data_IF_348846517701
#
_entry.id   IF_348846517701
#
_cell.length_a   1.000
_cell.length_b   1.000
_cell.length_c   1.000
_cell.angle_alpha   90.00
_cell.angle_beta   90.00
_cell.angle_gamma   90.00
#
_symmetry.space_group_name_H-M   'P 1'
#
loop_
_entity.id
_entity.type
_entity.pdbx_description
1 polymer ?
#
# COMPACT_ATOMS: atom_id res chain seq x y z
N UNK A 1 26.39 29.78 -15.20
CA UNK A 1 25.11 30.08 -15.34
C UNK A 1 24.51 28.62 -14.96
N UNK A 2 23.94 27.94 -13.90
CA UNK A 2 23.28 26.71 -12.96
C UNK A 2 21.87 26.49 -13.52
N UNK A 3 21.92 25.75 -14.38
CA UNK A 3 20.16 25.43 -15.13
C UNK A 3 19.62 24.32 -13.67
N UNK A 4 18.94 25.08 -12.95
CA UNK A 4 18.33 24.87 -12.42
C UNK A 4 17.16 24.05 -13.07
N UNK A 5 17.49 22.67 -13.70
CA UNK A 5 16.36 22.05 -14.78
C UNK A 5 15.20 21.53 -13.47
N UNK A 6 14.00 22.17 -13.60
CA UNK A 6 12.66 22.03 -13.50
C UNK A 6 12.22 20.38 -13.47
N UNK A 7 12.23 18.77 -12.58
CA UNK A 7 12.21 18.19 -12.60
C UNK A 7 10.36 18.04 -13.61
N UNK A 8 10.08 17.60 -14.71
CA UNK A 8 8.53 17.21 -15.09
C UNK A 8 7.72 16.83 -13.94
N UNK A 9 6.43 17.36 -13.70
CA UNK A 9 5.94 16.76 -12.61
C UNK A 9 4.94 15.63 -13.27
N UNK A 10 5.21 14.20 -12.81
CA UNK A 10 4.36 13.29 -13.53
C UNK A 10 2.88 13.22 -12.10
N UNK A 11 1.48 13.98 -12.98
CA UNK A 11 0.69 13.45 -12.58
C UNK A 11 -0.41 11.89 -12.25
N UNK A 12 -0.51 11.61 -11.43
CA UNK A 12 -1.34 10.19 -11.43
C UNK A 12 -2.54 10.52 -10.34
N UNK A 13 -3.14 9.38 -11.21
CA UNK A 13 -4.57 9.52 -10.53
C UNK A 13 -5.09 8.28 -9.69
N UNK A 14 -5.32 8.03 -8.63
CA UNK A 14 -5.49 6.82 -8.16
C UNK A 14 -6.85 6.62 -7.27
N UNK A 15 -7.44 5.39 -8.24
CA UNK A 15 -8.52 4.87 -7.76
C UNK A 15 -8.89 3.87 -6.80
N UNK A 16 -9.53 3.96 -5.70
CA UNK A 16 -9.87 3.45 -4.62
C UNK A 16 -11.32 2.19 -4.97
N UNK A 17 -11.21 1.47 -3.63
CA UNK A 17 -12.29 1.06 -3.73
C UNK A 17 -13.19 1.69 -2.50
N UNK A 18 -14.30 0.86 -2.12
CA UNK A 18 -14.80 1.68 -0.70
C UNK A 18 -14.26 1.94 0.70
N UNK A 19 -12.74 1.32 0.83
CA UNK A 19 -12.33 1.67 2.40
C UNK A 19 -11.10 2.35 2.05
N UNK A 20 -10.81 2.71 0.63
CA UNK A 20 -9.97 3.39 0.53
C UNK A 20 -8.59 2.75 0.27
N UNK A 21 -8.71 1.60 -0.04
CA UNK A 21 -7.43 1.00 -0.88
C UNK A 21 -6.99 0.82 -2.58
N UNK A 22 -5.74 1.41 -2.48
CA UNK A 22 -5.79 2.01 -3.94
C UNK A 22 -6.00 0.29 -5.16
N UNK A 23 -6.83 0.44 -5.97
CA UNK A 23 -7.07 -0.70 -7.05
C UNK A 23 -6.56 -0.46 -8.63
N UNK A 24 -6.39 0.58 -8.94
CA UNK A 24 -6.12 1.09 -10.19
C UNK A 24 -5.20 2.37 -10.46
N UNK A 25 -4.06 3.11 -10.67
CA UNK A 25 -3.22 4.11 -11.05
C UNK A 25 -3.75 4.31 -12.59
N UNK A 26 -3.58 5.45 -12.29
CA UNK A 26 -4.22 6.15 -13.81
C UNK A 26 -2.87 7.27 -14.13
N UNK A 27 -2.47 7.97 -15.69
CA UNK A 27 -1.87 8.97 -15.90
C UNK A 27 -3.09 9.87 -16.28
N UNK A 28 -1.89 11.25 -16.42
CA UNK A 28 -2.85 12.18 -17.12
C UNK A 28 -3.71 11.64 -18.58
N UNK A 29 -3.17 10.91 -19.21
CA UNK A 29 -3.62 10.70 -20.65
C UNK A 29 -4.75 9.44 -20.46
N UNK A 30 -4.97 8.58 -19.28
CA UNK A 30 -5.85 7.91 -18.76
C UNK A 30 -5.48 6.13 -19.24
N UNK A 31 -3.97 6.54 -19.29
CA UNK A 31 -3.13 5.02 -19.44
C UNK A 31 -3.35 4.44 -17.82
N UNK A 32 -3.73 3.43 -17.61
CA UNK A 32 -3.39 2.57 -16.27
C UNK A 32 -1.45 2.50 -16.16
N UNK A 33 -0.86 2.54 -15.29
CA UNK A 33 0.39 2.48 -14.75
C UNK A 33 0.48 1.99 -13.81
N UNK A 34 -0.46 1.54 -12.62
CA UNK A 34 -0.39 0.35 -11.87
C UNK A 34 -2.12 -0.22 -11.54
N UNK A 35 -1.96 -1.56 -11.56
CA UNK A 35 -3.65 -2.17 -11.02
C UNK A 35 -2.70 -3.12 -10.38
N UNK A 36 -3.65 -3.54 -9.20
CA UNK A 36 -3.05 -4.37 -8.19
C UNK A 36 -4.33 -5.10 -8.01
N UNK A 37 -4.85 -6.60 -7.57
CA UNK A 37 -5.66 -7.57 -7.42
C UNK A 37 -5.14 -7.88 -5.55
N UNK A 38 -5.95 -7.60 -5.28
CA UNK A 38 -5.87 -8.02 -3.13
C UNK A 38 -6.59 -9.29 -2.94
N UNK A 39 -6.18 -10.47 -2.15
CA UNK A 39 -6.67 -11.10 -1.86
C UNK A 39 -7.20 -10.58 -0.28
N UNK A 40 -8.45 -11.76 0.20
CA UNK A 40 -8.99 -11.59 1.37
C UNK A 40 -8.14 -10.75 2.56
N UNK A 41 -6.91 -11.03 3.10
CA UNK A 41 -6.04 -10.43 3.89
C UNK A 41 -5.11 -9.83 3.38
N UNK A 42 -5.31 -9.09 2.43
CA UNK A 42 -4.64 -7.93 1.47
C UNK A 42 -2.96 -8.47 0.99
N UNK A 43 -3.11 -9.56 0.75
CA UNK A 43 -1.39 -9.98 -0.60
C UNK A 43 -1.97 -9.39 -1.76
N UNK A 44 -1.15 -9.04 -2.31
CA UNK A 44 -1.34 -8.21 -3.32
C UNK A 44 -0.88 -8.57 -4.40
N UNK A 45 -1.24 -9.32 -5.51
CA UNK A 45 -0.79 -9.40 -7.05
C UNK A 45 -1.26 -8.35 -7.80
N UNK A 46 0.35 -8.03 -8.48
CA UNK A 46 0.16 -6.65 -9.07
C UNK A 46 0.34 -7.07 -10.54
N UNK A 47 -0.62 -6.95 -11.41
CA UNK A 47 -1.41 -7.25 -12.86
C UNK A 47 -0.49 -6.04 -13.82
N UNK A 48 -0.05 -5.14 -13.17
CA UNK A 48 -0.08 -4.01 -14.01
C UNK A 48 1.23 -3.22 -12.72
N UNK A 49 2.30 -2.40 -13.34
CA UNK A 49 3.02 -2.15 -12.39
C UNK A 49 4.57 -1.49 -13.30
N UNK A 50 3.42 -0.51 -14.21
CA UNK A 50 4.67 0.49 -14.60
C UNK A 50 5.24 1.90 -13.74
N UNK A 51 4.49 2.13 -12.80
CA UNK A 51 5.06 2.54 -11.28
C UNK A 51 5.05 1.89 -10.21
N UNK A 52 5.38 2.58 -9.30
CA UNK A 52 5.27 1.62 -7.69
C UNK A 52 4.52 2.08 -6.84
N UNK A 53 3.65 1.26 -6.50
CA UNK A 53 2.72 1.86 -5.33
C UNK A 53 3.16 1.09 -4.30
N UNK A 54 3.64 1.60 -3.03
CA UNK A 54 3.75 1.18 -1.51
C UNK A 54 2.43 1.07 -0.87
N UNK A 55 1.41 1.63 -1.38
CA UNK A 55 0.22 2.13 -0.62
C UNK A 55 -0.30 -0.01 -0.45
N UNK A 56 -1.03 -0.10 1.07
CA UNK A 56 -1.63 -1.35 1.06
C UNK A 56 -2.87 -1.03 1.57
N UNK A 57 -3.80 -1.81 2.85
CA UNK A 57 -4.72 -1.66 2.86
C UNK A 57 -4.89 -0.41 3.81
N UNK A 58 -5.50 0.77 4.22
CA UNK A 58 -5.64 1.62 4.82
C UNK A 58 -4.75 1.62 5.79
N UNK A 59 -3.70 2.58 6.02
CA UNK A 59 -2.69 2.97 7.15
C UNK A 59 -1.64 2.00 6.84
N UNK A 60 -1.57 1.02 5.76
CA UNK A 60 -0.79 -0.14 5.67
C UNK A 60 0.40 0.29 4.59
N UNK A 61 1.76 0.69 4.83
CA UNK A 61 2.65 0.58 4.09
C UNK A 61 3.41 -0.68 3.44
N UNK A 62 3.48 -1.14 2.63
CA UNK A 62 4.57 -2.05 2.02
C UNK A 62 6.11 -1.56 1.93
N UNK A 63 6.70 -2.74 3.31
CA UNK A 63 7.65 -2.52 3.69
C UNK A 63 8.45 -3.58 2.84
N UNK A 64 9.43 -3.52 1.70
CA UNK A 64 10.31 -4.42 0.77
C UNK A 64 11.28 -5.01 1.26
N UNK A 65 12.10 -4.48 2.63
CA UNK A 65 12.71 -5.28 3.07
C UNK A 65 12.30 -6.28 3.20
N UNK A 66 11.31 -6.47 4.18
CA UNK A 66 10.50 -7.45 5.15
C UNK A 66 9.36 -8.32 4.44
N UNK A 67 9.26 -7.80 3.66
CA UNK A 67 8.05 -7.87 2.59
C UNK A 67 6.82 -7.94 3.35
N UNK A 68 6.51 -7.12 4.44
CA UNK A 68 5.14 -7.07 5.73
C UNK A 68 4.84 -5.47 5.49
N UNK A 69 3.64 -5.89 6.13
CA UNK A 69 3.07 -4.58 6.30
C UNK A 69 3.25 -3.72 7.07
N UNK A 70 3.76 -2.31 7.46
CA UNK A 70 3.71 -2.05 8.57
C UNK A 70 2.91 -0.67 8.48
N UNK A 71 2.04 -0.91 9.47
CA UNK A 71 0.92 0.34 10.39
C UNK A 71 1.33 0.40 11.67
N UNK A 72 2.01 1.11 11.50
CA UNK A 72 2.36 2.50 12.46
C UNK A 72 3.40 1.77 13.61
N UNK A 73 2.75 0.48 13.85
CA UNK A 73 3.30 0.43 15.88
C UNK A 73 3.82 -1.30 15.58
N UNK A 74 2.82 -1.64 14.25
CA UNK A 74 2.71 -2.88 14.34
C UNK A 74 3.01 -3.56 12.73
N UNK A 75 3.75 -4.56 12.77
CA UNK A 75 3.90 -5.68 11.47
C UNK A 75 2.89 -6.18 10.89
N UNK A 76 2.01 -6.51 9.79
CA UNK A 76 1.08 -7.56 9.52
C UNK A 76 1.95 -8.23 8.27
N UNK A 77 1.37 -9.20 8.29
CA UNK A 77 1.99 -10.53 7.53
C UNK A 77 0.67 -10.95 6.66
N UNK A 78 0.11 -10.15 5.36
CA UNK A 78 -0.71 -10.57 4.50
C UNK A 78 -0.87 -11.92 3.46
N UNK A 79 0.15 -12.81 3.80
CA UNK A 79 0.23 -14.00 3.91
C UNK A 79 -0.62 -14.58 4.99
N UNK A 80 -0.19 -14.55 6.18
CA UNK A 80 -0.58 -15.33 7.63
C UNK A 80 -2.12 -14.70 7.77
N UNK A 81 -2.09 -13.59 7.50
CA UNK A 81 -3.47 -12.74 8.02
C UNK A 81 -3.43 -11.87 9.73
N UNK A 82 -2.43 -12.16 10.48
CA UNK A 82 -2.08 -11.73 11.69
C UNK A 82 -0.99 -10.20 11.74
N UNK A 83 -1.17 -9.56 13.07
CA UNK A 83 -0.26 -9.01 12.76
C UNK A 83 1.07 -10.08 13.74
N UNK A 84 2.43 -9.21 13.80
CA UNK A 84 3.26 -9.87 14.52
C UNK A 84 3.76 -9.77 15.73
N UNK A 85 3.13 -8.12 16.40
CA UNK A 85 3.51 -7.85 17.69
C UNK A 85 1.81 -8.19 18.37
N UNK A 86 2.07 -8.46 19.45
CA UNK A 86 0.68 -8.06 20.37
C UNK A 86 0.19 -6.49 20.48
N UNK A 87 -0.99 -6.27 20.81
CA UNK A 87 -1.60 -5.19 21.05
C UNK A 87 -0.86 -4.27 21.67
N UNK A 88 -0.18 -2.89 21.05
CA UNK A 88 0.91 -2.04 22.32
C UNK A 88 -0.72 -1.26 23.20
N UNK A 89 -1.93 -1.54 22.88
CA UNK A 89 -2.83 -0.84 24.29
C UNK A 89 -3.29 -2.30 25.23
N UNK A 90 -2.84 -3.38 24.74
CA UNK A 90 -3.36 -4.65 25.49
C UNK A 90 -4.45 -5.40 24.84
N UNK A 91 -5.40 -5.75 25.81
CA UNK A 91 -6.15 -6.51 25.75
C UNK A 91 -7.74 -5.17 25.56
N UNK A 92 -7.40 -4.39 24.97
CA UNK A 92 -8.48 -3.17 25.47
C UNK A 92 -9.95 -4.15 23.83
N UNK A 93 -8.88 -4.38 22.70
CA UNK A 93 -10.12 -4.53 22.16
C UNK A 93 -9.91 -6.36 21.74
N UNK A 94 -9.81 -7.02 23.05
CA UNK A 94 -10.00 -8.43 22.72
C UNK A 94 -8.79 -9.00 23.74
N UNK A 95 -9.30 -10.05 23.97
CA UNK A 95 -8.61 -11.48 24.55
C UNK A 95 -7.06 -12.13 23.58
N UNK A 96 -7.01 -11.89 22.12
CA UNK A 96 -6.30 -11.90 20.90
C UNK A 96 -4.65 -11.11 21.26
N UNK A 97 -4.09 -11.90 21.51
CA UNK A 97 -2.53 -11.49 21.65
C UNK A 97 -1.48 -11.52 20.36
#
# INVERSE_FOLDING_TARGET
MVSTGVKAEDLYFIHNDHLGTAQVITDKDQAVVWQGDYQPFGELEETIAVVENPTRFPGQYFDQETGLHYNLKRDYDPVLGPYLQSDPLGLVDGSNT
#
